data_IF_339943677709
#
_entry.id   IF_339943677709
#
_cell.length_a   1.000
_cell.length_b   1.000
_cell.length_c   1.000
_cell.angle_alpha   90.00
_cell.angle_beta   90.00
_cell.angle_gamma   90.00
#
_symmetry.space_group_name_H-M   'P 1'
#
loop_
_entity.id
_entity.type
_entity.pdbx_description
1 polymer ?
#
# COMPACT_ATOMS: atom_id res chain seq x y z
N UNK A 1 17.10 -8.75 -9.95
CA UNK A 1 15.84 -9.57 -9.38
C UNK A 1 14.44 -9.47 -9.77
N UNK A 2 13.83 -10.03 -9.49
CA UNK A 2 12.49 -9.75 -10.25
C UNK A 2 11.63 -10.64 -8.84
N UNK A 3 10.34 -10.11 -8.77
CA UNK A 3 9.63 -11.07 -8.17
C UNK A 3 8.08 -10.67 -7.67
N UNK A 4 6.86 -11.20 -7.83
CA UNK A 4 5.45 -10.72 -7.42
C UNK A 4 4.82 -10.91 -6.09
N UNK A 5 4.04 -10.03 -5.90
CA UNK A 5 3.17 -10.09 -4.49
C UNK A 5 2.44 -9.49 -4.27
N UNK A 6 1.14 -9.49 -3.41
CA UNK A 6 0.21 -8.49 -3.11
C UNK A 6 0.86 -7.51 -1.81
N UNK A 7 0.37 -6.61 -1.81
CA UNK A 7 0.71 -5.79 -1.07
C UNK A 7 -0.52 -4.62 -0.83
N UNK A 8 -0.10 -3.67 0.34
CA UNK A 8 -0.79 -2.29 0.34
C UNK A 8 -0.45 -1.44 0.18
N UNK A 9 -0.61 -0.04 -0.71
CA UNK A 9 -0.03 0.88 -0.66
C UNK A 9 -0.20 1.55 0.76
N UNK A 10 1.20 2.24 0.76
CA UNK A 10 1.24 2.60 2.44
C UNK A 10 1.94 3.87 2.54
N UNK A 11 2.58 4.59 1.41
CA UNK A 11 2.73 5.82 1.26
C UNK A 11 3.28 6.20 -0.76
N UNK A 12 3.09 7.02 -0.94
CA UNK A 12 3.61 7.75 -2.34
C UNK A 12 3.95 9.23 -2.09
N UNK A 13 4.99 9.43 -3.18
CA UNK A 13 5.20 11.03 -3.22
C UNK A 13 5.95 10.94 -5.15
N UNK A 14 5.81 12.41 -5.18
CA UNK A 14 6.58 12.67 -6.26
C UNK A 14 7.69 12.53 -6.60
N UNK A 15 8.27 11.60 -7.49
CA UNK A 15 9.68 11.60 -8.17
C UNK A 15 10.10 12.30 -8.62
N UNK A 16 9.56 12.35 -10.07
CA UNK A 16 9.73 13.31 -11.25
C UNK A 16 8.74 13.62 -11.86
N UNK A 17 8.43 13.84 -13.21
CA UNK A 17 7.31 13.99 -13.39
C UNK A 17 6.46 13.51 -14.27
N UNK A 18 6.89 12.21 -14.58
CA UNK A 18 6.53 11.03 -15.23
C UNK A 18 6.43 9.98 -14.00
N UNK A 19 6.61 10.12 -12.92
CA UNK A 19 6.92 9.08 -11.96
C UNK A 19 6.42 9.24 -10.43
N UNK A 20 6.22 8.16 -9.78
CA UNK A 20 6.16 8.71 -8.31
C UNK A 20 6.90 7.57 -7.33
N UNK A 21 7.45 7.80 -6.31
CA UNK A 21 8.03 6.91 -5.34
C UNK A 21 7.01 6.43 -4.44
N UNK A 22 6.71 4.87 -4.52
CA UNK A 22 5.85 4.57 -3.80
C UNK A 22 6.41 3.43 -2.79
N UNK A 23 5.78 3.15 -1.29
CA UNK A 23 6.24 2.51 -0.55
C UNK A 23 5.39 1.37 -0.35
N UNK A 24 5.03 0.03 -0.20
CA UNK A 24 4.08 -1.35 -0.19
C UNK A 24 4.42 -2.05 0.78
N UNK A 25 3.87 -2.58 1.55
CA UNK A 25 4.05 -3.15 2.24
C UNK A 25 3.52 -4.91 2.21
N UNK A 26 4.25 -5.70 1.65
CA UNK A 26 4.00 -6.90 1.03
C UNK A 26 3.73 -8.17 1.78
N UNK A 27 2.71 -8.76 1.52
CA UNK A 27 2.71 -10.44 2.05
C UNK A 27 4.29 -10.82 2.37
N UNK A 28 5.02 -11.27 1.50
CA UNK A 28 6.00 -11.90 1.81
C UNK A 28 7.58 -11.23 1.59
N UNK A 29 7.75 -10.42 1.44
CA UNK A 29 8.72 -9.33 1.38
C UNK A 29 9.12 -8.02 2.19
N UNK A 30 8.20 -8.15 3.18
CA UNK A 30 7.88 -7.03 3.81
C UNK A 30 7.85 -5.38 3.00
N UNK A 31 8.32 -4.32 3.61
CA UNK A 31 8.25 -2.82 3.17
C UNK A 31 9.13 -2.99 2.26
N UNK A 32 8.42 -2.16 0.98
CA UNK A 32 9.62 -2.11 0.17
C UNK A 32 9.62 -0.53 -0.39
N UNK A 33 10.19 0.21 -1.06
CA UNK A 33 9.79 1.41 -2.24
C UNK A 33 10.20 0.89 -3.48
N UNK A 34 9.65 1.36 -4.41
CA UNK A 34 10.02 1.41 -5.97
C UNK A 34 9.56 2.66 -6.45
N UNK A 35 9.98 2.80 -7.50
CA UNK A 35 9.80 3.77 -8.49
C UNK A 35 8.42 3.28 -9.55
N UNK A 36 7.24 3.92 -9.83
CA UNK A 36 6.16 3.83 -10.61
C UNK A 36 6.32 4.89 -11.63
N UNK A 37 6.80 4.20 -13.23
CA UNK A 37 6.59 4.89 -14.18
C UNK A 37 4.95 5.05 -14.28
N UNK A 38 4.96 6.36 -14.92
CA UNK A 38 3.67 7.14 -15.14
C UNK A 38 2.65 6.76 -14.35
N UNK A 39 3.10 7.00 -12.97
CA UNK A 39 2.76 7.15 -11.70
C UNK A 39 1.59 8.63 -11.68
N UNK A 40 2.01 9.79 -12.42
CA UNK A 40 1.44 11.13 -12.48
C UNK A 40 0.08 10.69 -13.15
N UNK A 41 0.30 9.55 -14.26
CA UNK A 41 -1.53 9.28 -15.23
C UNK A 41 -2.25 9.31 -14.58
N UNK A 42 -3.45 10.06 -14.42
CA UNK A 42 -5.17 9.94 -14.46
C UNK A 42 -5.58 8.22 -13.94
N UNK A 43 -4.50 7.39 -14.85
CA UNK A 43 -5.19 6.21 -15.04
C UNK A 43 -4.56 5.43 -13.60
N UNK A 44 -3.06 5.67 -13.78
CA UNK A 44 -2.41 5.15 -12.41
C UNK A 44 -2.86 5.99 -11.48
N UNK A 45 -2.61 7.59 -11.37
CA UNK A 45 -3.31 7.97 -9.84
C UNK A 45 -4.90 7.03 -9.45
N UNK A 46 -5.96 6.33 -9.91
CA UNK A 46 -6.93 5.87 -9.67
C UNK A 46 -6.35 4.81 -8.73
N UNK A 47 -5.79 4.08 -9.32
CA UNK A 47 -4.78 3.05 -8.33
C UNK A 47 -3.81 3.54 -7.06
N UNK A 48 -3.41 4.33 -7.28
CA UNK A 48 -2.54 4.62 -6.25
C UNK A 48 -2.88 5.62 -4.95
N UNK A 49 -4.32 4.90 -4.12
CA UNK A 49 -4.71 5.37 -3.17
C UNK A 49 -3.97 5.00 -2.00
N UNK A 50 -3.40 5.82 -0.88
CA UNK A 50 -3.04 4.79 0.33
C UNK A 50 -4.07 4.53 0.94
N UNK A 51 -4.14 2.70 1.41
CA UNK A 51 -4.66 1.88 1.33
C UNK A 51 -5.03 0.93 0.91
N UNK A 52 -5.16 1.12 -0.61
CA UNK A 52 -5.57 -0.18 -1.84
C UNK A 52 -4.69 -0.87 -1.31
N UNK A 53 -5.33 -2.31 -1.56
CA UNK A 53 -4.67 -3.65 -2.18
C UNK A 53 -4.26 -3.72 -3.30
N UNK A 54 -2.79 -3.88 -3.68
CA UNK A 54 -2.49 -3.97 -5.44
C UNK A 54 -1.81 -5.49 -5.50
N UNK A 55 -1.11 -5.66 -6.44
CA UNK A 55 -0.41 -6.88 -7.13
C UNK A 55 1.07 -6.09 -7.54
N UNK A 56 1.84 -5.82 -7.41
CA UNK A 56 3.01 -5.48 -7.55
C UNK A 56 3.75 -6.93 -8.05
N UNK A 57 4.61 -6.22 -9.34
CA UNK A 57 5.90 -6.66 -9.74
C UNK A 57 6.94 -5.63 -9.51
N UNK A 58 7.81 -6.42 -8.81
CA UNK A 58 9.03 -5.52 -8.43
C UNK A 58 10.20 -6.28 -9.37
N UNK A 59 10.93 -5.04 -9.61
CA UNK A 59 12.42 -5.50 -10.79
C UNK A 59 13.67 -4.73 -10.47
N UNK A 60 14.84 -5.13 -9.74
CA UNK A 60 15.80 -4.11 -9.50
C UNK A 60 17.13 -4.81 -10.44
N UNK A 61 17.62 -4.13 -11.01
CA UNK A 61 19.08 -4.23 -11.35
C UNK A 61 19.80 -5.09 -10.20
N UNK A 62 19.56 -4.37 -9.18
CA UNK A 62 21.03 -4.33 -7.93
C UNK A 62 20.00 -3.83 -6.90
N UNK A 63 20.46 -5.04 -5.62
CA UNK A 63 20.20 -5.00 -4.28
C UNK A 63 20.38 -3.51 -3.55
N UNK A 64 21.55 -2.56 -4.51
CA UNK A 64 21.50 -1.62 -3.40
C UNK A 64 20.88 -0.19 -4.16
N UNK A 65 20.11 -0.57 -5.39
CA UNK A 65 19.27 0.52 -5.81
C UNK A 65 18.28 0.12 -5.51
N UNK A 66 17.10 2.16 -5.67
CA UNK A 66 15.54 1.73 -5.69
C UNK A 66 15.07 0.77 -7.24
N UNK A 67 14.47 0.24 -6.99
CA UNK A 67 13.94 -0.88 -8.06
C UNK A 67 12.60 0.00 -8.83
N UNK A 68 11.76 -1.26 -8.98
CA UNK A 68 10.86 -0.42 -10.24
C UNK A 68 9.46 -1.48 -9.92
N UNK A 69 8.01 -1.08 -9.91
CA UNK A 69 7.13 -1.22 -9.81
C UNK A 69 6.02 -0.87 -10.73
N UNK A 70 5.47 -2.39 -11.28
CA UNK A 70 4.35 -2.45 -11.86
C UNK A 70 3.34 -2.92 -11.19
N UNK A 71 2.00 -2.53 -11.20
CA UNK A 71 0.87 -2.67 -10.26
C UNK A 71 -0.17 -3.01 -11.08
N UNK A 72 -0.97 -3.70 -10.64
CA UNK A 72 -2.34 -3.72 -10.70
C UNK A 72 -3.29 -3.60 -9.43
N UNK A 73 -4.32 -3.53 -9.72
CA UNK A 73 -5.24 -3.02 -8.62
C UNK A 73 -6.01 -4.24 -8.28
N UNK A 74 -5.93 -4.64 -6.72
CA UNK A 74 -6.55 -5.78 -6.22
C UNK A 74 -7.86 -5.64 -5.70
N UNK A 75 -8.13 -4.67 -5.39
CA UNK A 75 -9.36 -4.22 -4.43
C UNK A 75 -8.86 -2.66 -4.09
N UNK A 76 -9.77 -1.58 -4.77
CA UNK A 76 -9.90 -0.55 -4.04
C UNK A 76 -10.66 -0.23 -3.14
N UNK A 77 -10.06 -0.41 -2.00
CA UNK A 77 -10.43 -0.30 -0.88
C UNK A 77 -10.99 1.36 0.23
N UNK A 78 -9.88 1.93 -0.07
CA UNK A 78 -10.17 3.61 0.12
C UNK A 78 -10.89 4.50 -0.90
N UNK A 79 -11.09 4.16 -1.95
CA UNK A 79 -12.45 4.83 -2.49
C UNK A 79 -13.84 4.70 -2.15
N UNK A 80 -13.89 3.20 -1.39
CA UNK A 80 -15.07 2.69 -0.60
C UNK A 80 -15.65 3.46 0.45
N UNK A 81 -14.86 4.54 0.86
CA UNK A 81 -15.08 5.11 2.43
C UNK A 81 -14.79 6.77 2.02
N UNK A 82 -14.52 7.17 0.55
CA UNK A 82 -14.53 8.62 0.29
C UNK A 82 -15.40 9.74 1.17
N UNK A 83 -16.90 8.89 1.31
CA UNK A 83 -18.00 9.56 2.37
C UNK A 83 -17.97 9.78 3.83
N UNK A 84 -17.14 8.63 4.21
CA UNK A 84 -16.77 8.18 5.59
C UNK A 84 -15.56 9.10 6.38
N UNK A 85 -15.46 9.96 6.62
CA UNK A 85 -13.99 10.62 7.03
C UNK A 85 -13.58 10.03 8.11
N UNK A 86 -14.21 9.40 8.95
CA UNK A 86 -13.65 8.66 10.31
C UNK A 86 -12.84 7.50 9.77
N UNK A 87 -13.72 6.59 8.52
CA UNK A 87 -13.00 5.66 8.14
C UNK A 87 -11.96 5.92 7.48
N UNK A 88 -11.82 6.82 6.58
CA UNK A 88 -10.73 7.19 5.77
C UNK A 88 -9.12 8.23 6.91
N UNK A 89 -9.90 8.65 8.04
CA UNK A 89 -8.68 8.85 9.30
C UNK A 89 -7.91 8.09 10.06
N UNK A 90 -9.41 6.90 9.87
CA UNK A 90 -8.57 5.47 10.48
C UNK A 90 -7.70 4.59 9.09
N UNK A 91 -7.84 4.72 7.83
CA UNK A 91 -6.87 4.08 6.96
C UNK A 91 -5.64 4.99 6.64
N UNK A 92 -5.66 6.07 7.07
CA UNK A 92 -4.56 6.56 7.19
C UNK A 92 -3.66 6.58 8.20
N UNK A 93 -4.82 6.57 9.60
CA UNK A 93 -3.16 6.28 10.39
C UNK A 93 -2.57 5.29 10.48
N UNK A 94 -4.04 3.83 10.50
CA UNK A 94 -3.26 2.78 10.16
C UNK A 94 -2.34 2.32 9.34
N UNK A 95 -1.87 2.91 8.05
CA UNK A 95 -1.04 2.90 6.78
C UNK A 95 0.18 3.89 7.44
N UNK A 96 -0.17 4.84 8.15
CA UNK A 96 1.17 5.70 8.79
C UNK A 96 1.76 4.85 9.58
N UNK A 97 0.94 3.83 10.65
CA UNK A 97 2.13 3.15 11.60
C UNK A 97 2.62 2.07 11.18
N UNK A 98 1.74 1.32 9.94
CA UNK A 98 2.74 0.64 9.63
C UNK A 98 4.47 1.34 9.01
N UNK A 99 3.79 2.38 8.58
CA UNK A 99 5.52 2.72 7.38
C UNK A 99 6.14 3.26 8.54
N UNK A 100 6.21 3.91 9.89
CA UNK A 100 6.86 4.23 10.76
C UNK A 100 7.37 2.50 11.69
N UNK A 101 6.54 1.56 11.88
CA UNK A 101 6.76 0.42 12.87
C UNK A 101 7.96 -0.66 11.74
N UNK A 102 7.19 -0.77 10.45
CA UNK A 102 7.61 -1.82 9.89
C UNK A 102 9.43 -1.75 8.99
N UNK A 103 10.10 -2.99 9.62
CA UNK A 103 11.39 -2.99 8.99
C UNK A 103 11.13 -2.90 7.07
N UNK A 104 12.35 -1.89 6.96
CA UNK A 104 12.57 -2.75 5.19
C UNK A 104 12.89 -3.70 4.87
N UNK A 105 12.35 -3.85 4.24
CA UNK A 105 12.95 -5.57 3.17
C UNK A 105 12.77 -6.84 4.81
N UNK A 106 11.70 -6.46 5.40
CA UNK A 106 11.87 -7.92 6.26
C UNK A 106 9.93 -7.96 5.99
N UNK A 107 10.08 -8.99 6.04
CA UNK A 107 9.07 -9.99 5.88
C UNK A 107 8.16 -10.12 7.18
N UNK A 108 6.84 -9.67 7.33
CA UNK A 108 6.10 -9.85 8.71
C UNK A 108 4.23 -9.97 8.17
N UNK A 109 4.30 -11.60 8.11
CA UNK A 109 2.86 -11.70 7.84
C UNK A 109 1.88 -11.49 8.75
N UNK A 110 2.11 -11.48 9.68
CA UNK A 110 1.73 -11.31 10.88
C UNK A 110 1.22 -9.97 10.88
N UNK A 111 1.81 -8.86 10.50
CA UNK A 111 1.53 -7.25 9.93
C UNK A 111 0.16 -7.40 8.88
N UNK A 112 0.88 -8.57 8.23
CA UNK A 112 -0.36 -8.22 6.71
C UNK A 112 -1.29 -9.25 6.59
N UNK A 113 -1.63 -10.10 7.45
CA UNK A 113 -2.84 -10.19 8.41
C UNK A 113 -3.42 -9.11 9.29
N UNK A 114 -2.93 -8.75 9.70
CA UNK A 114 -3.52 -7.38 10.71
C UNK A 114 -3.89 -6.34 9.72
N UNK A 115 -3.70 -5.94 8.85
CA UNK A 115 -3.95 -5.10 8.02
C UNK A 115 -5.46 -5.99 7.00
N UNK A 116 -5.24 -6.80 6.80
CA UNK A 116 -6.42 -7.70 5.88
C UNK A 116 -7.48 -7.49 7.49
N UNK A 117 -7.40 -8.14 8.47
CA UNK A 117 -8.33 -7.62 9.23
C UNK A 117 -9.07 -6.51 9.91
N UNK A 118 -7.87 -5.83 9.35
CA UNK A 118 -8.12 -3.72 9.42
C UNK A 118 -9.29 -3.64 8.71
N UNK A 119 -9.00 -4.03 7.38
CA UNK A 119 -10.55 -3.69 6.59
C UNK A 119 -11.65 -4.96 6.42
N UNK A 120 -11.42 -5.71 6.88
CA UNK A 120 -12.50 -6.19 7.34
C UNK A 120 -13.66 -5.77 8.22
N UNK A 121 -13.39 -5.17 9.37
CA UNK A 121 -13.64 -4.73 10.75
C UNK A 121 -13.83 -3.40 10.04
N UNK A 122 -13.23 -2.61 9.49
CA UNK A 122 -13.45 -1.34 8.88
C UNK A 122 -14.66 -1.39 7.66
N UNK A 123 -14.99 -2.57 7.03
CA UNK A 123 -16.26 -3.22 6.40
C UNK A 123 -17.43 -3.10 7.26
N UNK A 124 -17.28 -3.53 8.80
CA UNK A 124 -18.56 -4.01 9.18
C UNK A 124 -19.04 -2.69 9.61
N UNK A 125 -20.62 -3.20 9.70
CA UNK A 125 -21.51 -2.05 10.45
C UNK A 125 -21.12 -1.37 12.10
N UNK A 126 -20.44 -2.26 12.85
CA UNK A 126 -19.93 -2.06 14.61
C UNK A 126 -18.59 -1.65 14.20
N UNK A 127 -17.77 -1.73 13.34
CA UNK A 127 -16.21 -1.33 13.24
C UNK A 127 -16.05 -0.58 14.27
N UNK A 128 -16.73 0.70 14.75
CA UNK A 128 -16.24 1.14 16.19
C UNK A 128 -16.07 0.94 17.14
N UNK A 129 -16.92 -0.18 17.44
CA UNK A 129 -17.41 -1.06 18.73
C UNK A 129 -16.33 -1.55 18.75
N UNK A 130 -15.61 -2.33 17.84
CA UNK A 130 -14.18 -3.17 17.18
C UNK A 130 -13.11 -3.01 18.22
N UNK A 131 -12.90 -1.36 17.41
CA UNK A 131 -11.99 -0.81 17.94
C UNK A 131 -11.26 -0.28 19.35
N UNK A 132 -12.62 -0.25 19.71
CA UNK A 132 -13.01 0.57 21.48
C UNK A 132 -12.61 -0.65 22.55
#
# INVERSE_FOLDING_TARGET
MNWDDNAYLISKNRYSENSIIAEVFTENHGKISGIIFGGTSKKIKNYLQVGNKIYVNYNTKSPTRIGYFKIEILKALTPLYFDENQKLSCISSAMNLVKLLAAEAQSNKEIFILIDKFFEVLASNNWIQEYI
#
